data_IF_509715115288
#
_entry.id   IF_509715115288
#
_cell.length_a   1.000
_cell.length_b   1.000
_cell.length_c   1.000
_cell.angle_alpha   90.00
_cell.angle_beta   90.00
_cell.angle_gamma   90.00
#
_symmetry.space_group_name_H-M   'P 1'
#
loop_
_entity.id
_entity.type
_entity.pdbx_description
1 polymer ?
#
# COMPACT_ATOMS: atom_id res chain seq x y z
N UNK A 1 2.12 17.86 0.71
CA UNK A 1 2.37 16.49 1.35
C UNK A 1 0.97 16.15 1.05
N UNK A 2 1.26 14.96 0.59
CA UNK A 2 0.15 14.35 0.31
C UNK A 2 -0.27 13.54 1.73
N UNK A 3 -1.34 13.39 1.97
CA UNK A 3 -1.74 12.69 3.37
C UNK A 3 -1.26 11.15 2.71
N UNK A 4 -1.12 10.08 3.99
CA UNK A 4 -0.43 9.33 3.26
C UNK A 4 -1.89 8.27 3.55
N UNK A 5 -2.84 8.52 4.79
CA UNK A 5 -3.74 7.93 4.93
C UNK A 5 -4.97 8.79 4.93
N UNK A 6 -6.53 7.88 4.17
CA UNK A 6 -7.57 8.43 3.80
C UNK A 6 -8.81 7.57 4.14
N UNK A 7 -10.26 8.03 4.64
CA UNK A 7 -11.30 7.48 4.44
C UNK A 7 -11.51 6.77 3.32
N UNK A 8 -12.25 5.23 2.55
CA UNK A 8 -12.82 4.97 2.01
C UNK A 8 -14.01 3.71 2.62
N UNK A 9 -14.89 4.03 2.40
CA UNK A 9 -16.11 3.02 2.88
C UNK A 9 -15.75 2.62 3.74
N UNK A 10 -15.84 4.41 4.87
CA UNK A 10 -15.93 4.18 6.60
C UNK A 10 -14.61 3.69 6.89
N UNK A 11 -13.76 3.17 6.48
CA UNK A 11 -12.53 2.94 6.44
C UNK A 11 -11.34 3.20 6.44
N UNK A 12 -10.44 3.64 7.56
CA UNK A 12 -8.93 4.19 7.56
C UNK A 12 -8.06 3.23 6.72
N UNK A 13 -7.49 3.62 5.49
CA UNK A 13 -6.64 3.31 4.64
C UNK A 13 -5.54 4.37 3.64
N UNK A 14 -4.84 3.71 3.48
CA UNK A 14 -3.82 4.24 2.61
C UNK A 14 -4.25 3.45 1.04
N UNK A 15 -3.47 3.66 0.12
CA UNK A 15 -3.27 3.16 -1.60
C UNK A 15 -1.76 2.79 -1.86
N UNK A 16 -1.42 2.15 -2.91
CA UNK A 16 0.10 1.87 -3.35
C UNK A 16 1.03 2.95 -4.51
N UNK A 17 -0.09 3.97 -4.68
CA UNK A 17 0.61 5.06 -4.82
C UNK A 17 1.41 6.02 -3.28
N UNK A 18 0.66 6.16 -2.96
CA UNK A 18 1.38 6.59 -1.74
C UNK A 18 2.62 5.80 -0.95
N UNK A 19 2.01 4.18 -0.68
CA UNK A 19 3.38 3.70 -0.65
C UNK A 19 4.43 4.32 -0.93
N UNK A 20 4.34 4.10 -2.33
CA UNK A 20 5.50 3.84 -3.22
C UNK A 20 5.80 5.41 -3.39
N UNK A 21 5.40 6.17 -2.68
CA UNK A 21 6.22 7.89 -2.84
C UNK A 21 6.54 7.65 -1.67
N UNK A 22 6.38 7.69 -0.24
CA UNK A 22 6.45 7.54 1.61
C UNK A 22 7.75 6.61 1.16
N UNK A 23 8.05 5.85 0.34
CA UNK A 23 8.89 4.88 0.48
C UNK A 23 9.95 5.16 -0.30
N UNK A 24 10.13 5.86 -1.21
CA UNK A 24 10.73 6.31 -2.65
C UNK A 24 10.68 4.99 -3.91
N UNK A 25 9.63 4.22 -3.41
CA UNK A 25 9.40 3.23 -4.47
C UNK A 25 8.92 3.32 -5.98
N UNK A 26 9.25 2.20 -6.91
CA UNK A 26 8.45 2.51 -8.46
C UNK A 26 6.75 1.73 -7.98
N UNK A 27 6.13 2.61 -8.31
CA UNK A 27 4.53 1.77 -8.00
C UNK A 27 4.07 0.35 -8.18
N UNK A 28 4.97 0.01 -9.78
CA UNK A 28 4.77 -1.27 -10.17
C UNK A 28 5.58 -2.03 -9.10
N UNK A 29 6.60 -1.67 -8.71
CA UNK A 29 7.28 -2.79 -7.57
C UNK A 29 6.52 -2.92 -6.14
N UNK A 30 5.63 -1.62 -5.81
CA UNK A 30 4.67 -1.81 -4.17
C UNK A 30 3.82 -2.92 -5.12
N UNK A 31 3.10 -2.81 -6.06
CA UNK A 31 2.14 -3.77 -6.64
C UNK A 31 2.61 -5.27 -6.17
N UNK A 32 3.77 -5.81 -7.01
CA UNK A 32 4.47 -6.83 -6.81
C UNK A 32 4.66 -7.57 -5.96
N UNK A 33 5.22 -6.26 -5.07
CA UNK A 33 5.70 -6.65 -3.38
C UNK A 33 4.18 -7.27 -3.00
N UNK A 34 3.03 -6.60 -3.17
CA UNK A 34 1.80 -6.86 -2.45
C UNK A 34 1.42 -8.21 -2.28
N UNK A 35 0.94 -8.76 -4.23
CA UNK A 35 0.92 -9.76 -4.85
C UNK A 35 1.55 -10.90 -4.18
N UNK A 36 3.52 -10.73 -3.95
CA UNK A 36 4.26 -11.36 -3.79
C UNK A 36 3.97 -12.03 -2.12
N UNK A 37 3.22 -11.11 -1.86
CA UNK A 37 2.60 -11.42 0.10
C UNK A 37 2.40 -12.79 0.43
N UNK A 38 3.43 -13.46 0.86
CA UNK A 38 3.20 -15.00 1.26
C UNK A 38 1.97 -14.91 2.60
N UNK A 39 0.74 -14.62 2.59
CA UNK A 39 -0.25 -14.76 3.85
C UNK A 39 -1.44 -15.82 3.35
N UNK A 40 -2.47 -15.44 4.51
CA UNK A 40 -3.87 -15.99 4.03
C UNK A 40 -4.44 -15.33 3.35
N UNK A 41 -5.66 -16.06 2.70
CA UNK A 41 -6.72 -15.63 1.16
C UNK A 41 -7.42 -14.48 2.35
N UNK A 42 -7.72 -15.31 3.44
CA UNK A 42 -8.65 -14.16 4.55
C UNK A 42 -8.32 -12.79 4.49
N UNK A 43 -6.48 -12.92 4.84
CA UNK A 43 -5.67 -11.74 5.32
C UNK A 43 -5.63 -10.67 4.32
N UNK A 44 -5.29 -11.48 3.11
CA UNK A 44 -4.93 -11.08 1.45
C UNK A 44 -6.64 -10.20 1.07
N UNK A 45 -7.60 -10.86 1.13
CA UNK A 45 -9.13 -9.67 0.92
C UNK A 45 -9.70 -8.74 1.80
N UNK A 46 -8.65 -9.10 3.21
CA UNK A 46 -9.17 -8.16 4.27
C UNK A 46 -8.65 -6.84 4.40
N UNK A 47 -7.12 -6.85 3.57
CA UNK A 47 -6.26 -5.81 4.03
C UNK A 47 -5.45 -5.58 2.59
N UNK A 48 -5.71 -6.01 1.37
CA UNK A 48 -5.20 -5.30 -0.03
C UNK A 48 -6.48 -5.09 -1.11
N UNK A 49 -7.43 -4.52 -0.89
CA UNK A 49 -8.60 -4.29 -1.85
C UNK A 49 -8.20 -3.72 -3.53
N UNK A 50 -7.71 -4.26 -4.23
CA UNK A 50 -7.77 -4.20 -5.78
C UNK A 50 -8.80 -2.85 -5.96
N UNK A 51 -7.86 -1.97 -6.70
CA UNK A 51 -9.11 -0.51 -6.99
C UNK A 51 -7.90 -0.15 -8.45
N UNK A 52 -8.31 1.01 -8.66
CA UNK A 52 -8.03 1.46 -10.01
C UNK A 52 -7.35 3.85 -9.98
N UNK A 53 -6.76 3.74 -10.41
CA UNK A 53 -6.61 5.40 -10.84
C UNK A 53 -6.47 5.48 -12.34
N UNK A 54 -6.43 6.90 -12.60
CA UNK A 54 -6.17 7.49 -13.70
C UNK A 54 -4.91 7.54 -13.54
N UNK A 55 -4.11 7.40 -14.67
CA UNK A 55 -2.84 7.89 -15.08
C UNK A 55 -2.86 9.84 -15.81
N UNK A 56 -1.89 9.90 -15.94
CA UNK A 56 -1.49 11.03 -16.54
C UNK A 56 -1.86 11.34 -18.28
N UNK A 57 -1.84 9.94 -18.93
CA UNK A 57 -2.18 9.48 -19.84
C UNK A 57 -4.29 9.28 -20.62
N UNK A 58 -4.86 9.46 -19.45
CA UNK A 58 -6.21 9.11 -19.20
C UNK A 58 -6.21 7.57 -19.18
N UNK A 59 -4.98 7.04 -18.76
CA UNK A 59 -5.59 5.11 -18.78
C UNK A 59 -6.11 5.07 -17.11
N UNK A 60 -6.38 3.93 -17.06
CA UNK A 60 -7.00 2.97 -16.02
C UNK A 60 -5.94 2.08 -15.72
N UNK A 61 -5.38 2.75 -14.93
CA UNK A 61 -4.03 1.26 -14.42
C UNK A 61 -4.51 0.79 -12.83
N UNK A 62 -4.22 -0.27 -12.33
CA UNK A 62 -4.42 -0.34 -10.96
C UNK A 62 -3.85 0.24 -9.97
N UNK A 63 -4.46 0.05 -8.72
CA UNK A 63 -3.49 0.30 -7.77
C UNK A 63 -4.56 -0.64 -6.66
N UNK A 64 -3.77 -0.64 -5.25
CA UNK A 64 -4.44 -1.35 -4.00
C UNK A 64 -4.69 -0.22 -2.98
N UNK A 65 -5.85 -0.48 -2.72
CA UNK A 65 -6.45 -0.09 -1.34
C UNK A 65 -6.14 -0.74 0.02
N UNK A 66 -5.47 -0.38 0.68
CA UNK A 66 -4.49 -0.83 1.92
C UNK A 66 -4.73 -0.27 3.46
N UNK A 67 -5.63 -1.94 4.52
CA UNK A 67 -5.63 -1.02 5.74
C UNK A 67 -4.38 -0.99 6.72
N UNK A 68 -4.88 -0.59 7.93
CA UNK A 68 -3.30 -0.72 8.51
C UNK A 68 -2.48 -1.77 8.92
N UNK A 69 -3.58 -3.19 8.59
CA UNK A 69 -2.60 -4.02 9.13
C UNK A 69 -1.88 -4.54 7.92
N UNK A 70 -2.71 -4.38 6.53
CA UNK A 70 -1.87 -4.61 5.07
C UNK A 70 -0.74 -3.82 5.41
N UNK A 71 -1.00 -2.81 5.94
CA UNK A 71 0.47 -1.76 5.52
C UNK A 71 1.72 -1.81 6.60
N UNK A 72 1.42 -2.31 7.73
CA UNK A 72 1.74 -3.36 8.46
C UNK A 72 2.37 -4.02 8.07
N UNK A 73 1.90 -5.36 7.37
CA UNK A 73 2.67 -6.80 7.05
C UNK A 73 3.35 -6.41 5.91
N UNK A 74 2.96 -5.45 4.83
CA UNK A 74 3.86 -4.87 3.89
C UNK A 74 5.04 -4.15 4.38
N UNK A 75 5.07 -3.32 5.25
CA UNK A 75 6.64 -2.87 6.05
C UNK A 75 7.28 -3.63 6.20
N UNK A 76 6.93 -4.82 6.62
CA UNK A 76 7.97 -5.20 7.17
C UNK A 76 9.04 -6.09 6.55
N UNK A 77 8.77 -6.20 5.60
CA UNK A 77 9.68 -6.92 4.47
C UNK A 77 10.46 -5.65 3.61
N UNK A 78 10.30 -4.58 3.82
CA UNK A 78 10.97 -2.98 3.47
C UNK A 78 11.78 -2.86 4.52
N UNK A 79 13.34 -2.06 3.86
CA UNK A 79 14.21 -1.97 4.24
C UNK A 79 14.56 0.09 4.21
N UNK A 80 15.21 0.21 5.01
CA UNK A 80 15.57 1.79 4.82
C UNK A 80 14.83 2.50 6.24
N UNK A 81 15.45 3.85 6.46
CA UNK A 81 15.36 4.80 7.31
C UNK A 81 13.81 5.03 7.87
N UNK A 82 12.97 4.95 6.69
CA UNK A 82 11.26 5.20 6.73
C UNK A 82 10.81 3.70 7.31
N UNK A 83 10.96 2.81 6.56
CA UNK A 83 10.63 1.72 7.24
C UNK A 83 11.17 1.46 8.40
N UNK A 84 12.27 1.88 8.59
CA UNK A 84 12.33 1.24 10.30
C UNK A 84 11.62 1.97 11.24
N UNK A 85 11.34 3.58 10.81
CA UNK A 85 10.47 4.88 11.75
C UNK A 85 9.28 3.99 11.96
N UNK A 86 8.99 3.48 10.90
CA UNK A 86 7.35 2.92 10.60
C UNK A 86 7.12 1.17 11.18
N UNK A 87 8.32 0.80 11.44
CA UNK A 87 8.26 -0.35 11.96
C UNK A 87 8.69 -0.31 13.90
N UNK A 88 8.94 0.48 14.48
CA UNK A 88 8.95 1.19 15.61
C UNK A 88 8.10 1.41 16.21
N UNK A 89 6.44 1.83 15.13
CA UNK A 89 5.68 2.43 15.69
C UNK A 89 4.62 1.21 15.80
N UNK A 90 4.79 0.05 15.16
CA UNK A 90 3.88 -1.51 15.13
C UNK A 90 3.87 -2.33 16.12
#
# INVERSE_FOLDING_TARGET
MKQLVFIENGRLVTDSLRIAETFSKQHFHVIRDIESLECSEGFRASNFGLSSYRSVQNRKLPKYLITQDGFAFLVMGYTGKEAARFKEMV
#
